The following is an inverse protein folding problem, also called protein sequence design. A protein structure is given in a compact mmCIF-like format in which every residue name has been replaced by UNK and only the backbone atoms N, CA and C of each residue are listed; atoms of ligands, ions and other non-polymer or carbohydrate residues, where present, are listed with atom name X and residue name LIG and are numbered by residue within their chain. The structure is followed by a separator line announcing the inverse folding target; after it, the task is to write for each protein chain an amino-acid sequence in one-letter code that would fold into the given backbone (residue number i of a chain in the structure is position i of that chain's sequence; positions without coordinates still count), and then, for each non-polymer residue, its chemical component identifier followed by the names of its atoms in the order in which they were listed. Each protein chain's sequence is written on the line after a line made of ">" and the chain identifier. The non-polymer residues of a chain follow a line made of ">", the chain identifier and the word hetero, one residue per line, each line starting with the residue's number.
data_IF_845674928898
#
_entry.id   IF_845674928898
#
_cell.length_a   1.000
_cell.length_b   1.000
_cell.length_c   1.000
_cell.angle_alpha   90.00
_cell.angle_beta   90.00
_cell.angle_gamma   90.00
#
_symmetry.space_group_name_H-M   'P 1'
#
loop_
_entity.id
_entity.type
_entity.pdbx_description
1 polymer ?
#
# COMPACT_ATOMS: atom_id res chain seq x y z
N UNK A 1 -5.88 19.83 -1.16
CA UNK A 1 -5.51 18.61 -0.69
C UNK A 1 -4.38 18.16 0.46
N UNK A 2 -5.21 17.97 1.59
CA UNK A 2 -3.65 17.58 2.62
C UNK A 2 -3.18 16.58 2.29
N UNK A 3 -1.74 16.65 2.71
CA UNK A 3 -1.16 15.67 2.59
C UNK A 3 -0.25 15.07 3.76
N UNK A 4 -0.25 14.20 4.38
CA UNK A 4 -0.08 13.50 5.44
C UNK A 4 1.50 12.54 5.19
N UNK A 5 2.12 12.94 5.99
CA UNK A 5 3.50 12.02 6.13
C UNK A 5 3.42 10.88 7.45
N UNK A 6 2.98 9.52 7.09
CA UNK A 6 3.18 8.97 8.06
C UNK A 6 4.11 8.16 8.90
N UNK A 7 4.37 9.11 9.74
CA UNK A 7 5.74 8.70 10.45
C UNK A 7 5.55 7.56 11.58
N UNK A 8 6.36 7.09 12.72
CA UNK A 8 5.73 5.97 14.00
C UNK A 8 5.01 6.78 14.64
N UNK A 9 5.27 7.78 14.35
CA UNK A 9 3.88 8.47 16.06
C UNK A 9 2.79 8.56 15.02
N UNK A 10 2.60 8.97 14.11
CA UNK A 10 1.46 9.09 13.50
C UNK A 10 0.56 7.53 13.21
N UNK A 11 1.55 6.48 12.81
CA UNK A 11 0.73 4.91 13.01
C UNK A 11 0.79 4.91 14.27
N UNK A 12 0.91 5.38 15.55
CA UNK A 12 1.05 4.90 17.49
C UNK A 12 -0.87 5.66 17.35
N UNK A 13 -1.12 6.63 16.69
CA UNK A 13 -1.76 7.69 17.33
C UNK A 13 -3.04 7.16 16.12
N UNK A 14 -2.71 6.59 15.36
CA UNK A 14 -3.83 6.01 14.34
C UNK A 14 -4.48 4.67 15.04
N UNK A 15 -3.12 3.80 15.30
CA UNK A 15 -3.53 2.44 16.00
C UNK A 15 -4.45 2.75 17.33
N UNK A 16 -4.39 3.90 18.25
CA UNK A 16 -4.46 4.54 19.28
C UNK A 16 -6.02 4.83 19.38
N UNK A 17 -6.07 5.51 17.94
CA UNK A 17 -7.97 5.74 17.61
C UNK A 17 -8.67 4.44 17.14
N UNK A 18 -8.09 3.57 16.85
CA UNK A 18 -8.69 2.01 16.23
C UNK A 18 -9.47 1.85 17.47
N UNK A 19 -8.52 1.66 18.58
CA UNK A 19 -9.67 0.73 19.73
C UNK A 19 -10.31 1.57 20.91
N UNK A 20 -11.12 0.95 21.34
CA UNK A 20 -11.37 1.86 22.67
C UNK A 20 -10.02 1.35 23.70
N UNK A 21 -9.91 2.31 24.84
CA UNK A 21 -8.75 1.69 25.86
C UNK A 21 -8.93 0.66 26.70
N UNK A 22 -9.66 -0.29 26.68
CA UNK A 22 -9.94 -1.68 26.99
C UNK A 22 -9.40 -2.65 25.88
N UNK A 23 -8.85 -2.30 24.55
CA UNK A 23 -7.94 -3.04 23.47
C UNK A 23 -7.28 -2.66 23.37
N UNK A 24 -6.50 -3.84 23.68
CA UNK A 24 -5.07 -3.75 23.48
C UNK A 24 -4.42 -3.73 22.16
N UNK A 25 -3.80 -2.25 22.19
CA UNK A 25 -2.88 -1.97 20.82
C UNK A 25 -2.00 -2.77 20.19
N UNK A 26 -1.44 -3.40 21.48
CA UNK A 26 -0.47 -5.02 20.55
C UNK A 26 -1.70 -6.17 20.44
N UNK A 27 -2.55 -6.08 20.20
CA UNK A 27 -3.10 -6.97 19.57
C UNK A 27 -3.36 -6.64 18.14
N UNK A 28 -3.52 -5.64 17.47
CA UNK A 28 -3.69 -5.22 16.30
C UNK A 28 -2.26 -5.02 15.54
N UNK A 29 -1.67 -4.28 16.65
CA UNK A 29 -0.10 -4.67 15.78
C UNK A 29 0.52 -6.39 15.62
N UNK A 30 -0.07 -7.08 16.27
CA UNK A 30 0.18 -8.35 16.36
C UNK A 30 -0.47 -9.12 14.94
N UNK A 31 -1.46 -8.52 14.75
CA UNK A 31 -2.85 -9.02 14.07
C UNK A 31 -2.18 -8.35 12.78
N UNK A 32 -1.79 -6.87 12.76
CA UNK A 32 -1.31 -5.91 11.40
C UNK A 32 -0.08 -7.29 10.96
N UNK A 33 1.51 -7.49 12.16
CA UNK A 33 2.53 -7.76 11.30
C UNK A 33 2.30 -9.33 10.73
N UNK A 34 1.36 -10.49 11.57
CA UNK A 34 0.87 -11.41 10.99
C UNK A 34 -0.23 -11.50 10.06
N UNK A 35 -0.61 -10.26 9.39
CA UNK A 35 -1.10 -10.31 7.55
C UNK A 35 0.16 -9.80 6.75
N UNK A 36 0.65 -9.11 7.76
CA UNK A 36 1.84 -9.09 6.26
C UNK A 36 3.02 -10.45 6.44
N UNK A 37 3.36 -11.05 7.21
CA UNK A 37 4.22 -12.55 7.34
C UNK A 37 4.47 -12.96 6.16
N UNK A 38 5.48 -12.68 5.85
CA UNK A 38 6.49 -13.37 4.71
C UNK A 38 8.15 -13.79 5.21
N UNK A 39 8.51 -14.61 4.69
CA UNK A 39 9.81 -15.16 5.53
C UNK A 39 10.88 -14.18 5.44
N UNK A 40 10.66 -12.83 4.34
CA UNK A 40 11.32 -11.97 3.88
C UNK A 40 11.52 -10.63 4.86
N UNK A 41 9.99 -10.71 5.96
CA UNK A 41 9.54 -9.51 6.41
C UNK A 41 10.42 -8.91 7.21
N UNK A 42 11.09 -7.84 7.61
CA UNK A 42 12.08 -7.20 7.97
C UNK A 42 11.19 -7.02 9.53
N UNK A 43 10.09 -6.64 9.76
CA UNK A 43 8.94 -6.03 10.42
C UNK A 43 8.94 -7.29 11.49
N UNK A 44 8.29 -8.55 10.58
CA UNK A 44 8.29 -9.67 10.95
C UNK A 44 9.79 -10.47 12.15
N UNK A 45 10.54 -10.28 10.65
CA UNK A 45 11.91 -10.49 11.90
C UNK A 45 12.85 -10.05 13.29
N UNK A 46 12.56 -8.62 12.91
CA UNK A 46 12.68 -7.87 14.32
C UNK A 46 11.69 -7.66 15.66
N UNK A 47 10.61 -8.21 14.93
CA UNK A 47 9.28 -8.38 16.04
C UNK A 47 9.77 -9.84 16.68
N UNK A 48 9.75 -10.91 16.33
CA UNK A 48 10.83 -12.17 16.36
C UNK A 48 12.25 -11.84 17.36
N UNK A 49 12.79 -11.32 17.01
CA UNK A 49 14.23 -11.26 17.58
C UNK A 49 14.22 -10.00 18.36
N UNK A 50 13.01 -8.84 19.01
CA UNK A 50 12.91 -8.00 19.82
C UNK A 50 12.39 -8.70 21.03
N UNK A 51 13.33 -9.35 22.24
CA UNK A 51 12.66 -9.65 23.28
C UNK A 51 11.83 -8.97 23.92
N UNK A 52 11.48 -7.42 24.49
CA UNK A 52 11.10 -6.71 25.21
C UNK A 52 9.89 -6.71 24.90
N UNK A 53 9.88 -6.09 23.37
CA UNK A 53 8.43 -5.91 22.90
C UNK A 53 7.45 -7.80 22.83
N UNK A 54 8.54 -8.75 22.42
CA UNK A 54 7.58 -10.25 22.40
C UNK A 54 7.35 -10.43 23.79
N UNK A 55 8.08 -10.04 24.98
CA UNK A 55 7.29 -10.68 26.08
C UNK A 55 6.36 -9.70 26.79
N UNK A 56 6.23 -8.19 26.30
CA UNK A 56 5.26 -7.11 26.60
C UNK A 56 3.97 -8.03 25.97
N UNK A 57 4.07 -8.32 24.76
CA UNK A 57 2.74 -8.84 23.98
C UNK A 57 2.35 -10.57 24.32
N UNK A 58 3.39 -11.36 24.94
CA UNK A 58 2.64 -12.13 25.31
C UNK A 58 2.41 -12.62 26.51
N UNK A 59 3.09 -11.28 28.10
CA UNK A 59 2.02 -11.28 28.86
C UNK A 59 0.81 -9.99 28.98
N UNK A 60 0.17 -10.41 27.48
CA UNK A 60 -0.49 -9.27 27.16
C UNK A 60 -0.82 -8.14 27.82
N UNK A 61 0.00 -7.51 28.27
CA UNK A 61 0.50 -5.63 28.66
C UNK A 61 0.04 -4.97 27.37
N UNK A 62 -0.77 -3.61 27.73
CA UNK A 62 -1.06 -3.16 26.85
C UNK A 62 0.37 -2.34 26.33
N UNK A 63 0.39 -1.90 24.69
CA UNK A 63 1.29 -0.97 24.17
C UNK A 63 1.35 0.16 24.61
N UNK A 64 0.72 1.21 25.52
CA UNK A 64 0.36 2.14 26.26
C UNK A 64 2.07 2.80 26.13
N UNK A 65 3.00 2.10 25.82
CA UNK A 65 4.30 2.99 26.25
C UNK A 65 4.64 3.17 24.71
N UNK A 66 4.59 4.50 24.11
CA UNK A 66 4.81 5.14 22.98
C UNK A 66 6.13 5.01 23.02
N UNK A 67 6.82 4.96 24.27
CA UNK A 67 8.90 4.73 23.50
C UNK A 67 9.25 2.84 23.17
N UNK A 68 8.56 2.30 23.75
CA UNK A 68 8.83 0.77 23.45
C UNK A 68 8.15 0.51 22.21
N UNK A 69 7.33 1.79 21.32
CA UNK A 69 6.35 1.67 19.86
C UNK A 69 7.74 1.78 19.20
N UNK A 70 8.33 2.88 19.42
CA UNK A 70 9.18 3.64 19.10
C UNK A 70 10.79 3.07 18.92
N UNK A 71 11.15 1.96 20.15
CA UNK A 71 12.21 1.65 20.11
C UNK A 71 12.27 0.15 18.94
N UNK A 72 10.77 -0.29 19.07
CA UNK A 72 10.77 -1.19 18.23
C UNK A 72 11.03 -0.89 16.77
N UNK A 73 10.60 0.82 16.41
CA UNK A 73 10.67 0.81 14.92
C UNK A 73 11.99 1.38 14.21
N UNK A 74 12.82 1.86 15.62
CA UNK A 74 13.71 2.39 15.46
C UNK A 74 15.17 0.81 14.87
N UNK A 75 14.41 -0.13 15.98
CA UNK A 75 15.20 -1.27 15.34
C UNK A 75 14.87 -2.16 14.17
N UNK A 76 13.53 -1.74 13.72
CA UNK A 76 13.12 -2.25 12.26
C UNK A 76 13.73 -1.46 11.41
N UNK A 77 13.90 -0.35 11.48
CA UNK A 77 15.41 0.54 10.23
C UNK A 77 16.49 0.16 10.33
N UNK A 78 17.06 -0.23 11.57
CA UNK A 78 18.65 -0.55 12.14
C UNK A 78 18.82 -2.18 11.10
N UNK A 79 17.80 -2.58 11.12
CA UNK A 79 17.67 -4.06 10.61
C UNK A 79 16.81 -4.13 9.07
N UNK A 80 16.76 -2.84 8.52
CA UNK A 80 16.43 -3.27 7.44
C UNK A 80 17.79 -3.29 5.99
N UNK A 81 17.42 -4.28 5.38
CA UNK A 81 18.65 -4.68 4.55
C UNK A 81 17.98 -4.02 2.90
N UNK A 82 19.18 -3.84 1.94
CA UNK A 82 19.34 -2.81 1.23
C UNK A 82 18.18 -2.83 -0.06
N UNK A 83 17.50 -4.84 -0.28
CA UNK A 83 16.22 -5.14 -1.12
C UNK A 83 15.12 -5.27 -0.22
N UNK A 84 15.22 -4.98 0.93
CA UNK A 84 14.02 -5.51 1.80
C UNK A 84 12.67 -4.68 1.73
N UNK A 85 11.42 -5.28 1.61
CA UNK A 85 10.09 -4.43 1.43
C UNK A 85 9.19 -3.77 2.61
N UNK A 86 10.22 -3.22 3.33
CA UNK A 86 9.39 -2.44 4.58
C UNK A 86 8.78 -1.67 4.23
N UNK A 87 8.91 -0.30 3.35
CA UNK A 87 8.22 0.43 2.85
C UNK A 87 6.67 0.05 2.48
N UNK A 88 6.53 -1.03 1.70
CA UNK A 88 5.40 -1.57 1.42
C UNK A 88 4.77 -2.43 2.81
N UNK A 89 5.51 -2.95 3.82
CA UNK A 89 4.80 -3.72 5.17
C UNK A 89 4.89 -2.58 5.92
N UNK A 90 5.21 -1.42 5.88
CA UNK A 90 4.25 -0.31 6.89
C UNK A 90 3.13 0.37 6.25
N UNK A 91 3.41 0.45 4.93
CA UNK A 91 1.94 0.64 3.81
C UNK A 91 1.05 -0.02 4.34
N UNK A 92 1.19 -1.28 4.10
CA UNK A 92 0.61 -2.36 4.21
C UNK A 92 -0.16 -2.27 5.90
N UNK A 93 0.44 -2.13 6.88
CA UNK A 93 -0.34 -1.74 8.38
C UNK A 93 -0.78 -0.60 8.30
N UNK A 94 -0.38 0.32 7.80
CA UNK A 94 -1.15 1.94 7.62
C UNK A 94 -2.65 1.70 6.82
N UNK A 95 -2.92 0.92 6.00
CA UNK A 95 -3.80 0.81 5.11
C UNK A 95 -5.12 -0.18 5.86
N UNK A 96 -4.20 -0.91 6.72
CA UNK A 96 -4.87 -1.99 6.97
C UNK A 96 -5.70 -1.50 8.96
N UNK A 97 -4.97 -0.63 9.54
CA UNK A 97 -5.12 0.31 10.40
C UNK A 97 -6.35 1.36 10.47
N UNK A 98 -6.24 1.87 8.68
CA UNK A 98 -7.05 2.64 9.03
C UNK A 98 -8.57 2.40 8.21
N UNK A 99 -8.22 1.12 7.78
CA UNK A 99 -9.50 0.15 7.74
C UNK A 99 -10.47 -0.14 9.24
N UNK A 100 -10.22 0.13 10.00
CA UNK A 100 -10.40 -0.38 11.78
C UNK A 100 -11.35 1.36 11.91
N UNK A 101 -10.74 2.55 11.20
CA UNK A 101 -10.96 3.47 11.89
C UNK A 101 -12.68 3.69 11.62
N UNK A 102 -13.31 3.84 12.47
CA UNK A 102 -14.84 4.31 12.63
C UNK A 102 -14.98 5.11 11.45
N UNK A 103 -16.20 5.26 10.78
CA UNK A 103 -16.25 6.28 9.59
C UNK A 103 -17.56 5.79 8.58
N UNK A 104 -17.45 5.79 7.79
CA UNK A 104 -18.63 5.38 6.82
C UNK A 104 -18.53 4.28 6.19
N UNK A 105 -19.02 3.75 5.93
CA UNK A 105 -19.08 2.08 5.79
C UNK A 105 -18.70 2.12 4.14
N UNK A 106 -19.10 3.14 3.35
CA UNK A 106 -18.86 3.13 2.13
C UNK A 106 -17.31 3.79 1.25
N UNK A 107 -16.38 3.98 2.02
CA UNK A 107 -15.20 4.61 2.40
C UNK A 107 -14.53 3.43 1.15
N UNK A 108 -13.67 4.00 0.45
CA UNK A 108 -12.36 3.90 -0.30
C UNK A 108 -11.49 4.66 0.24
N UNK A 109 -10.46 3.15 -0.13
CA UNK A 109 -9.47 3.25 0.09
C UNK A 109 -8.52 3.71 -1.48
N UNK A 110 -7.48 4.61 -1.81
CA UNK A 110 -6.78 4.50 -2.75
C UNK A 110 -5.61 4.38 -2.81
N UNK A 111 -4.64 3.22 -2.84
CA UNK A 111 -3.24 2.86 -3.13
C UNK A 111 -2.81 3.84 -4.56
N UNK A 112 -1.62 4.49 -4.64
CA UNK A 112 -1.30 4.61 -5.45
C UNK A 112 0.06 3.94 -5.77
N UNK A 113 0.81 2.73 -6.49
CA UNK A 113 1.96 2.81 -6.46
C UNK A 113 2.18 2.06 -8.39
N UNK A 114 3.60 2.08 -8.83
CA UNK A 114 4.19 1.67 -9.50
C UNK A 114 4.49 -0.11 -9.44
N UNK A 115 4.84 -0.07 -8.08
CA UNK A 115 5.33 -1.65 -7.89
C UNK A 115 4.36 -2.54 -7.87
N UNK A 116 4.44 -3.67 -8.88
CA UNK A 116 3.20 -4.54 -9.04
C UNK A 116 2.95 -5.76 -7.87
N UNK A 117 4.77 -5.82 -7.14
CA UNK A 117 4.39 -6.65 -5.91
C UNK A 117 4.52 -6.12 -4.54
N UNK A 118 4.64 -4.74 -4.36
CA UNK A 118 3.96 -4.41 -3.48
C UNK A 118 2.29 -4.13 -3.68
N UNK A 119 1.86 -3.77 -5.13
CA UNK A 119 0.39 -4.02 -4.97
C UNK A 119 -0.44 -5.08 -5.00
N UNK A 120 0.30 -6.38 -5.24
CA UNK A 120 -0.08 -7.71 -5.21
C UNK A 120 -0.13 -8.31 -3.70
N UNK A 121 1.08 -8.32 -3.15
CA UNK A 121 1.41 -8.41 -1.83
C UNK A 121 -0.19 -7.93 -0.92
N UNK A 122 -0.36 -6.31 -0.98
CA UNK A 122 -1.20 -5.67 -0.07
C UNK A 122 -2.60 -5.98 -0.29
N UNK A 123 -3.24 -6.27 -1.98
CA UNK A 123 -4.26 -6.80 -2.10
C UNK A 123 -4.02 -8.24 -1.77
N UNK A 124 -3.47 -8.97 -1.83
CA UNK A 124 -3.35 -10.36 -1.43
C UNK A 124 -3.61 -10.51 0.18
N UNK A 125 -3.18 -9.31 0.97
CA UNK A 125 -3.39 -9.68 2.48
C UNK A 125 -4.99 -8.84 2.65
N UNK A 126 -5.39 -8.08 1.65
CA UNK A 126 -6.93 -7.53 1.96
C UNK A 126 -7.47 -8.72 1.44
N UNK A 127 -7.26 -9.58 0.72
CA UNK A 127 -8.17 -10.64 0.43
C UNK A 127 -8.08 -11.91 1.40
N UNK A 128 -7.68 -11.73 2.32
CA UNK A 128 -7.25 -12.77 3.14
C UNK A 128 -8.11 -12.73 4.48
N UNK A 129 -8.44 -11.87 4.89
CA UNK A 129 -9.42 -11.02 5.66
C UNK A 129 -11.22 -9.80 5.30
N UNK A 130 -11.87 -10.36 4.44
CA UNK A 130 -12.64 -9.47 3.92
C UNK A 130 -13.26 -8.78 5.04
N UNK A 131 -13.80 -9.82 6.20
CA UNK A 131 -14.37 -9.36 7.12
C UNK A 131 -13.83 -8.14 8.05
N UNK A 132 -12.58 -8.16 7.69
CA UNK A 132 -11.75 -6.49 8.21
C UNK A 132 -12.31 -5.31 7.90
N UNK A 133 -12.38 -5.22 6.93
CA UNK A 133 -11.88 -4.13 5.75
C UNK A 133 -13.72 -3.68 5.95
N UNK A 134 -14.57 -3.52 6.97
CA UNK A 134 -16.13 -3.42 7.00
C UNK A 134 -16.32 -2.47 6.15
N UNK A 135 -16.32 -3.67 5.22
CA UNK A 135 -17.05 -3.10 3.39
C UNK A 135 -16.47 -2.27 2.95
N UNK A 136 -14.93 -1.68 3.23
CA UNK A 136 -14.56 -0.50 2.58
C UNK A 136 -13.89 -0.92 2.04
N UNK A 137 -14.15 -0.28 0.17
CA UNK A 137 -13.14 -0.70 -0.70
C UNK A 137 -11.86 0.01 -1.14
N UNK A 138 -10.55 -1.30 -1.88
CA UNK A 138 -9.26 -0.57 -2.22
C UNK A 138 -9.12 -0.75 -3.34
N UNK A 139 -8.16 0.30 -4.05
CA UNK A 139 -8.39 0.52 -5.41
C UNK A 139 -7.15 0.86 -5.57
N UNK A 140 -6.63 -0.06 -6.48
CA UNK A 140 -4.94 0.12 -6.76
C UNK A 140 -5.00 1.18 -8.36
N UNK A 141 -3.94 2.23 -8.02
CA UNK A 141 -3.71 2.65 -9.04
C UNK A 141 -2.07 2.45 -9.36
N UNK A 142 -1.58 2.21 -10.50
CA UNK A 142 -0.44 2.84 -11.55
C UNK A 142 -0.45 3.89 -12.04
N UNK A 143 0.57 4.65 -11.93
CA UNK A 143 0.69 5.84 -12.93
C UNK A 143 0.28 5.74 -14.06
N UNK A 144 0.41 4.95 -14.74
CA UNK A 144 0.27 4.53 -16.33
C UNK A 144 -1.74 4.53 -16.20
N UNK A 145 -2.27 3.92 -15.61
CA UNK A 145 -3.52 3.53 -15.02
C UNK A 145 -4.41 4.81 -14.91
N UNK A 146 -3.76 5.65 -13.73
CA UNK A 146 -4.41 6.93 -13.34
C UNK A 146 -4.43 7.94 -14.79
N UNK A 147 -3.04 7.78 -15.37
CA UNK A 147 -2.88 8.54 -16.47
C UNK A 147 -3.95 8.67 -17.50
N UNK A 148 -4.05 6.85 -17.73
CA UNK A 148 -5.66 6.62 -18.75
C UNK A 148 -7.05 7.46 -18.26
N UNK A 149 -7.06 6.80 -16.67
CA UNK A 149 -8.24 7.39 -16.13
C UNK A 149 -8.47 8.67 -16.46
N UNK A 150 -7.28 9.49 -16.41
CA UNK A 150 -7.94 11.25 -16.19
C UNK A 150 -8.04 11.22 -17.63
N UNK A 151 -7.16 11.12 -18.53
CA UNK A 151 -7.35 11.06 -19.71
C UNK A 151 -8.74 11.08 -20.78
N UNK A 152 -9.44 9.54 -20.23
CA UNK A 152 -10.82 9.07 -20.36
C UNK A 152 -11.57 10.17 -19.91
N UNK A 153 -11.73 10.74 -18.87
CA UNK A 153 -12.30 11.40 -18.12
C UNK A 153 -12.27 12.94 -18.55
N UNK A 154 -11.61 13.60 -19.38
CA UNK A 154 -11.05 14.69 -20.21
C UNK A 154 -10.35 15.42 -18.86
N UNK A 155 -9.94 14.79 -18.00
CA UNK A 155 -9.20 16.05 -16.89
C UNK A 155 -7.72 16.11 -17.64
N UNK A 156 -7.20 15.56 -18.12
CA UNK A 156 -5.64 15.54 -19.56
C UNK A 156 -6.39 15.34 -20.95
N UNK A 157 -6.57 16.46 -21.60
CA UNK A 157 -6.70 16.47 -22.98
C UNK A 157 -5.94 16.90 -23.58
N UNK A 158 -4.34 16.83 -23.88
CA UNK A 158 -3.12 16.85 -24.54
C UNK A 158 -2.35 15.58 -24.24
N UNK A 159 -1.94 15.23 -25.34
CA UNK A 159 -0.48 14.08 -25.78
C UNK A 159 0.38 14.41 -24.92
N UNK A 160 0.61 15.77 -24.67
CA UNK A 160 1.79 16.33 -24.09
C UNK A 160 1.78 16.05 -22.31
N UNK A 161 0.88 16.76 -22.37
CA UNK A 161 0.66 16.12 -20.71
C UNK A 161 0.51 15.01 -20.39
N UNK A 162 0.01 14.50 -21.19
CA UNK A 162 -0.22 12.45 -20.68
C UNK A 162 1.20 12.31 -20.46
N UNK A 163 2.36 12.27 -21.50
CA UNK A 163 3.18 12.70 -21.75
C UNK A 163 3.55 12.75 -20.27
N UNK A 164 3.84 13.90 -19.92
CA UNK A 164 4.52 14.50 -18.28
C UNK A 164 4.10 13.58 -17.62
N UNK A 165 2.91 13.21 -17.56
CA UNK A 165 2.81 12.55 -16.14
C UNK A 165 3.19 10.76 -16.51
N UNK A 166 2.96 10.26 -17.55
CA UNK A 166 3.89 9.10 -17.39
C UNK A 166 5.40 8.91 -17.25
N UNK A 167 6.01 10.09 -17.73
CA UNK A 167 7.26 10.71 -17.34
C UNK A 167 7.85 10.39 -15.75
N UNK A 168 6.88 10.50 -14.67
CA UNK A 168 7.33 10.42 -13.42
C UNK A 168 7.03 8.34 -12.44
N UNK A 169 6.41 8.00 -13.69
CA UNK A 169 6.84 6.08 -13.33
C UNK A 169 7.84 5.98 -13.92
N UNK A 170 8.50 6.48 -14.94
CA UNK A 170 10.09 5.27 -15.46
C UNK A 170 10.91 6.47 -16.30
N UNK A 171 11.81 6.12 -16.47
CA UNK A 171 12.85 6.91 -17.21
C UNK A 171 13.10 6.49 -18.77
N UNK A 172 12.35 5.01 -18.94
CA UNK A 172 12.64 4.40 -19.88
C UNK A 172 11.50 3.28 -20.48
N UNK A 173 11.49 2.45 -20.79
CA UNK A 173 9.89 1.44 -21.43
C UNK A 173 9.51 1.14 -20.10
N UNK A 174 8.01 1.23 -20.00
CA UNK A 174 7.12 0.82 -18.92
C UNK A 174 6.57 -0.38 -19.38
N UNK A 175 6.57 -0.87 -18.09
CA UNK A 175 6.02 -2.39 -18.20
C UNK A 175 4.26 -2.27 -17.42
N UNK A 176 3.26 -1.90 -18.29
CA UNK A 176 1.69 -2.01 -18.09
C UNK A 176 1.17 -3.11 -18.35
N UNK A 177 0.49 -3.50 -17.14
CA UNK A 177 -0.44 -4.58 -16.80
C UNK A 177 -1.41 -4.43 -17.88
N UNK A 178 -2.15 -4.97 -19.16
CA UNK A 178 -3.16 -4.35 -19.71
C UNK A 178 -3.62 -5.27 -21.30
N UNK A 179 -4.89 -4.94 -21.39
CA UNK A 179 -5.74 -5.53 -22.35
C UNK A 179 -5.48 -4.57 -23.26
N UNK A 180 -5.05 -5.10 -25.04
CA UNK A 180 -4.77 -4.60 -26.02
C UNK A 180 -6.48 -4.83 -26.90
N UNK A 181 -7.08 -3.95 -27.78
CA UNK A 181 -8.13 -4.22 -28.28
C UNK A 181 -8.65 -5.25 -28.65
N UNK A 182 -7.44 -5.84 -29.50
CA UNK A 182 -7.80 -6.97 -30.32
C UNK A 182 -7.67 -8.64 -29.26
N UNK A 183 -7.10 -8.18 -28.12
CA UNK A 183 -6.94 -9.28 -27.15
C UNK A 183 -7.65 -9.12 -25.88
N UNK A 184 -8.27 -10.42 -25.81
CA UNK A 184 -9.12 -11.09 -24.78
C UNK A 184 -8.48 -10.72 -23.24
N UNK A 185 -7.05 -10.81 -23.45
CA UNK A 185 -6.40 -11.23 -22.10
C UNK A 185 -5.79 -10.19 -22.14
N UNK A 186 -5.62 -9.95 -20.22
CA UNK A 186 -4.54 -8.90 -19.89
C UNK A 186 -3.08 -9.28 -20.03
N UNK A 187 -2.06 -8.76 -20.31
CA UNK A 187 -0.95 -9.15 -20.13
C UNK A 187 -0.05 -7.74 -19.98
N UNK A 188 0.96 -8.63 -19.95
CA UNK A 188 2.51 -7.74 -19.24
C UNK A 188 2.78 -7.39 -20.57
N UNK A 189 3.06 -5.64 -21.14
CA UNK A 189 3.47 -4.86 -22.01
C UNK A 189 4.33 -3.82 -21.75
N UNK A 190 5.29 -4.08 -22.49
CA UNK A 190 6.40 -3.72 -22.65
C UNK A 190 6.28 -2.02 -23.40
N UNK A 191 6.30 -0.31 -23.37
CA UNK A 191 5.88 0.58 -24.25
C UNK A 191 6.37 1.23 -24.15
N UNK A 192 6.90 2.24 -24.70
CA UNK A 192 7.56 3.85 -24.78
C UNK A 192 6.57 4.60 -23.84
N UNK A 193 6.30 5.52 -23.44
CA UNK A 193 6.07 6.97 -22.66
C UNK A 193 4.54 7.12 -23.84
N UNK A 194 5.33 7.47 -25.04
CA UNK A 194 4.95 8.20 -26.53
C UNK A 194 3.83 6.82 -27.24
N UNK A 195 4.40 5.81 -26.88
CA UNK A 195 3.99 5.02 -27.57
C UNK A 195 2.47 4.73 -26.81
N UNK A 196 2.85 4.17 -25.21
CA UNK A 196 1.55 4.29 -24.28
C UNK A 196 0.32 5.18 -24.50
N UNK A 197 1.31 6.57 -24.26
CA UNK A 197 0.62 8.12 -24.76
C UNK A 197 -0.18 8.02 -25.90
N UNK A 198 -0.31 7.25 -27.15
CA UNK A 198 -0.75 7.00 -28.05
C UNK A 198 -1.77 6.15 -28.20
N UNK A 199 -0.88 4.98 -27.76
CA UNK A 199 -2.09 3.65 -27.52
C UNK A 199 -4.02 4.10 -26.74
N UNK A 200 -3.59 4.95 -25.24
CA UNK A 200 -4.16 5.36 -24.60
C UNK A 200 -4.96 6.42 -25.27
N UNK A 201 -4.53 7.37 -26.25
CA UNK A 201 -5.36 8.42 -26.90
C UNK A 201 -6.27 7.86 -27.90
N UNK A 202 -5.48 6.82 -29.07
CA UNK A 202 -6.16 6.02 -29.86
C UNK A 202 -7.64 4.54 -28.93
N UNK A 203 -7.30 4.67 -27.73
CA UNK A 203 -8.35 3.62 -27.29
C UNK A 203 -7.88 2.66 -27.38
N UNK A 204 -6.93 1.81 -27.67
CA UNK A 204 -5.99 0.75 -28.24
C UNK A 204 -5.87 0.08 -27.20
N UNK A 205 -5.61 0.51 -25.98
CA UNK A 205 -4.99 -0.33 -24.83
C UNK A 205 -6.24 0.19 -23.80
N UNK A 206 -6.28 -0.63 -22.68
CA UNK A 206 -6.90 -0.64 -21.12
C UNK A 206 -6.37 -0.87 -20.66
N UNK A 207 -5.50 -0.07 -19.84
CA UNK A 207 -4.52 -0.13 -18.38
C UNK A 207 -5.14 -0.81 -16.96
N UNK A 208 -5.05 -1.66 -16.82
CA UNK A 208 -5.14 -2.30 -15.84
C UNK A 208 -4.35 -2.32 -14.32
N UNK A 209 -3.21 -2.69 -14.95
CA UNK A 209 -2.34 -1.79 -13.32
C UNK A 209 -0.85 -1.74 -14.21
#
# INVERSE_FOLDING_TARGET
>A
IDIYIVDEEALFQVMSLCYSPNRAVNEMLMWAIRMIKGPTSTITKTFAENTLLNQHLLQGKKLDDKEIFRQFFAAVRDNKEEDDNLGEELLGICLYLLTQLPGEPDGKFCLMTDDKGAAGKINSMFKKTPENYRGKRMIFYSTPKLAMLLYKEKYITDQDTLIKMLHTAAEGNMKVLGTQIYDLRSREISLSREELAEQIILNRIHVTF
#
